data_IF_326630993460
#
_entry.id   IF_326630993460
#
_cell.length_a   1.000
_cell.length_b   1.000
_cell.length_c   1.000
_cell.angle_alpha   90.00
_cell.angle_beta   90.00
_cell.angle_gamma   90.00
#
_symmetry.space_group_name_H-M   'P 1'
#
loop_
_entity.id
_entity.type
_entity.pdbx_description
1 polymer ?
#
# COMPACT_ATOMS: atom_id res chain seq x y z
N UNK A 1 -1.34 -19.76 -56.14
CA UNK A 1 -1.07 -18.78 -55.62
C UNK A 1 -2.06 -18.14 -54.61
N UNK A 2 -3.61 -18.68 -54.50
CA UNK A 2 -3.75 -18.47 -53.52
C UNK A 2 -3.56 -18.75 -52.29
N UNK A 3 -3.09 -20.65 -52.13
CA UNK A 3 -2.46 -20.71 -50.71
C UNK A 3 -1.12 -19.74 -50.40
N UNK A 4 -0.73 -19.08 -50.93
CA UNK A 4 0.56 -18.40 -50.83
C UNK A 4 -0.15 -17.05 -50.41
N UNK A 5 -1.31 -16.65 -50.38
CA UNK A 5 -1.95 -15.15 -50.29
C UNK A 5 -2.52 -15.69 -48.85
N UNK A 6 -3.11 -16.53 -48.47
CA UNK A 6 -3.51 -17.42 -47.30
C UNK A 6 -2.79 -17.53 -46.29
N UNK A 7 -1.57 -17.71 -46.58
CA UNK A 7 -0.33 -18.16 -45.82
C UNK A 7 0.23 -17.26 -45.22
N UNK A 8 0.44 -16.03 -46.03
CA UNK A 8 0.53 -14.18 -45.71
C UNK A 8 0.01 -13.60 -44.93
N UNK A 9 -1.43 -14.04 -45.19
CA UNK A 9 -2.89 -13.17 -44.08
C UNK A 9 -2.80 -13.92 -42.58
N UNK A 10 -2.33 -15.28 -42.84
CA UNK A 10 -2.44 -15.66 -41.62
C UNK A 10 -1.29 -15.48 -40.58
N UNK A 11 0.05 -15.74 -40.97
CA UNK A 11 0.69 -14.50 -40.59
C UNK A 11 1.06 -13.05 -40.10
N UNK A 12 0.34 -12.49 -40.69
CA UNK A 12 -0.04 -10.81 -40.51
C UNK A 12 -1.20 -10.82 -39.30
N UNK A 13 -2.42 -11.64 -39.02
CA UNK A 13 -3.14 -11.95 -38.08
C UNK A 13 -2.29 -12.34 -36.77
N UNK A 14 -1.38 -13.28 -37.12
CA UNK A 14 -0.89 -13.21 -35.71
C UNK A 14 0.09 -12.22 -35.07
N UNK A 15 0.85 -11.25 -35.53
CA UNK A 15 1.31 -9.71 -35.66
C UNK A 15 -0.12 -9.15 -34.54
N UNK A 16 -0.93 -9.00 -34.81
CA UNK A 16 -2.71 -8.06 -33.89
C UNK A 16 -2.49 -8.66 -32.94
N UNK A 17 -1.69 -9.70 -32.38
CA UNK A 17 -1.93 -10.49 -30.80
C UNK A 17 -0.85 -9.43 -29.87
N UNK A 18 -1.29 -8.18 -29.51
CA UNK A 18 -0.95 -7.36 -28.23
C UNK A 18 -0.78 -8.50 -27.09
N UNK A 19 0.48 -8.28 -26.00
CA UNK A 19 -0.11 -8.67 -25.23
C UNK A 19 -0.72 -7.49 -24.10
N UNK A 20 -2.24 -7.81 -24.23
CA UNK A 20 -3.00 -6.75 -22.69
C UNK A 20 -2.46 -7.00 -21.46
N UNK A 21 -1.70 -6.52 -20.50
CA UNK A 21 -1.15 -6.24 -19.70
C UNK A 21 -2.88 -5.95 -19.13
N UNK A 22 -3.26 -6.77 -18.15
CA UNK A 22 -4.36 -6.31 -17.59
C UNK A 22 -3.87 -5.40 -16.67
N UNK A 23 -4.60 -4.18 -16.55
CA UNK A 23 -4.83 -3.00 -15.72
C UNK A 23 -5.44 -3.65 -14.13
N UNK A 24 -5.14 -4.34 -13.10
CA UNK A 24 -5.98 -4.45 -11.84
C UNK A 24 -5.83 -3.04 -11.00
N UNK A 25 -6.85 -2.88 -10.33
CA UNK A 25 -6.92 -2.34 -9.17
C UNK A 25 -6.08 -2.95 -8.15
N UNK A 26 -5.00 -2.51 -7.30
CA UNK A 26 -4.68 -3.15 -6.28
C UNK A 26 -5.65 -2.97 -4.77
N UNK A 27 -5.93 -4.35 -4.32
CA UNK A 27 -6.60 -4.35 -3.08
C UNK A 27 -5.27 -4.49 -2.48
N UNK A 28 -5.21 -3.25 -1.36
CA UNK A 28 -3.83 -3.14 -0.18
C UNK A 28 -3.66 -3.94 0.72
N UNK A 29 -5.00 -4.99 1.19
CA UNK A 29 -5.38 -5.98 1.73
C UNK A 29 -5.06 -7.49 1.33
N UNK A 30 -4.82 -7.76 0.56
CA UNK A 30 -4.96 -8.60 -0.46
C UNK A 30 -3.40 -8.25 -1.55
N UNK A 31 -2.81 -7.54 -1.26
CA UNK A 31 -1.56 -7.81 -2.30
C UNK A 31 -0.73 -8.96 -2.50
N UNK A 32 -0.57 -9.39 -3.00
CA UNK A 32 0.16 -10.85 -3.36
C UNK A 32 1.42 -10.42 -4.19
N UNK A 33 1.59 -9.11 -4.61
CA UNK A 33 2.52 -8.48 -5.45
C UNK A 33 4.06 -8.80 -4.98
N UNK A 34 5.26 -9.22 -5.84
CA UNK A 34 6.07 -9.43 -5.94
C UNK A 34 7.25 -8.97 -4.62
N UNK A 35 7.76 -9.12 -3.49
CA UNK A 35 8.70 -8.35 -2.83
C UNK A 35 9.85 -7.62 -4.24
N UNK A 36 9.75 -6.50 -4.25
CA UNK A 36 10.84 -5.32 -4.80
C UNK A 36 11.62 -4.99 -4.09
N UNK A 37 13.36 -4.74 -4.81
CA UNK A 37 14.24 -4.36 -4.42
C UNK A 37 14.21 -2.86 -3.51
N UNK A 38 13.36 -2.70 -4.10
CA UNK A 38 13.09 -0.97 -3.44
C UNK A 38 12.36 -0.64 -2.48
N UNK A 39 12.06 0.36 -1.80
CA UNK A 39 11.06 0.36 -0.57
C UNK A 39 10.01 0.38 -1.07
N UNK A 40 9.18 -0.34 -0.11
CA UNK A 40 7.84 -0.40 -1.05
C UNK A 40 6.70 0.23 -0.15
N UNK A 41 5.14 0.67 -0.06
CA UNK A 41 4.17 1.02 0.51
C UNK A 41 4.25 0.47 1.55
N UNK A 42 4.14 -1.34 1.34
CA UNK A 42 3.95 -2.38 2.24
C UNK A 42 4.81 -2.21 3.46
N UNK A 43 5.73 -2.17 3.19
CA UNK A 43 7.34 -1.94 4.28
C UNK A 43 6.79 -1.01 4.62
N UNK A 44 6.57 0.26 4.75
CA UNK A 44 6.21 0.96 5.56
C UNK A 44 4.82 0.96 6.41
N UNK A 45 3.93 0.37 5.33
CA UNK A 45 2.53 0.12 6.57
C UNK A 45 2.73 -0.74 7.67
N UNK A 46 3.68 -2.08 6.97
CA UNK A 46 3.74 -3.25 8.42
C UNK A 46 4.96 -2.00 9.44
N UNK A 47 5.87 -1.41 9.36
CA UNK A 47 6.60 -0.71 9.99
C UNK A 47 5.93 0.33 10.48
N UNK A 48 4.93 0.95 10.52
CA UNK A 48 4.00 1.94 11.29
C UNK A 48 3.19 1.21 12.03
N UNK A 49 2.53 0.08 11.26
CA UNK A 49 1.91 -0.95 12.42
C UNK A 49 2.38 -1.05 13.85
N UNK A 50 3.52 -1.88 13.27
CA UNK A 50 4.51 -2.07 14.94
C UNK A 50 4.84 -0.91 15.92
N UNK A 51 5.10 -0.21 15.06
CA UNK A 51 5.67 1.20 15.91
C UNK A 51 3.81 1.48 16.66
N UNK A 52 2.97 1.88 16.40
CA UNK A 52 2.22 2.03 16.58
C UNK A 52 1.16 0.88 18.03
N UNK A 53 1.51 -0.19 17.49
CA UNK A 53 1.48 -1.26 18.07
C UNK A 53 2.31 -1.59 19.73
N UNK A 54 3.57 -1.51 19.52
CA UNK A 54 4.25 -1.05 20.56
C UNK A 54 4.12 0.17 21.59
N UNK A 55 3.58 1.60 20.68
CA UNK A 55 3.23 2.69 21.79
C UNK A 55 1.78 2.03 22.10
N UNK A 56 0.87 1.28 22.46
CA UNK A 56 -0.49 1.15 22.17
C UNK A 56 0.25 0.02 23.63
N UNK A 57 1.21 -0.88 23.56
CA UNK A 57 1.47 -1.61 24.58
C UNK A 57 2.40 -1.24 25.78
N UNK A 58 2.58 -0.53 25.69
CA UNK A 58 3.60 0.62 26.48
C UNK A 58 2.69 1.12 27.59
N UNK A 59 1.26 1.07 27.18
CA UNK A 59 0.60 1.83 28.24
C UNK A 59 0.23 3.62 28.09
N UNK A 60 1.08 4.01 27.62
CA UNK A 60 1.20 5.34 27.57
C UNK A 60 0.02 5.88 26.99
N UNK A 61 -1.03 5.75 25.83
CA UNK A 61 -2.33 6.22 26.22
C UNK A 61 -3.76 5.67 26.70
N UNK A 62 -3.28 4.64 27.58
CA UNK A 62 -4.63 4.10 28.30
C UNK A 62 -5.23 4.67 29.35
N UNK A 63 -6.72 4.63 29.09
CA UNK A 63 -7.67 5.61 29.76
C UNK A 63 -7.76 5.12 31.13
N UNK A 64 -7.19 5.45 32.19
CA UNK A 64 -7.20 5.92 33.85
C UNK A 64 -9.30 6.59 34.17
N UNK A 65 -9.64 5.33 34.63
CA UNK A 65 -11.02 6.05 34.84
C UNK A 65 -11.63 6.31 34.19
N UNK A 66 -11.95 5.87 32.79
CA UNK A 66 -12.71 6.69 32.13
C UNK A 66 -12.69 7.39 30.78
N UNK A 67 -11.10 8.35 31.53
CA UNK A 67 -10.78 9.79 30.67
C UNK A 67 -10.88 9.56 29.62
N UNK A 68 -11.08 10.26 28.60
CA UNK A 68 -10.56 10.24 26.79
C UNK A 68 -9.28 11.20 26.60
N UNK A 69 -8.68 10.34 25.84
CA UNK A 69 -7.24 10.64 25.55
C UNK A 69 -7.15 11.17 24.20
N UNK A 70 -6.75 12.28 23.82
CA UNK A 70 -6.94 13.00 23.19
C UNK A 70 -5.43 13.25 22.38
N UNK A 71 -5.02 12.39 21.07
CA UNK A 71 -3.42 12.16 20.78
C UNK A 71 -3.32 13.13 19.22
N UNK A 72 -2.50 13.87 19.13
CA UNK A 72 -2.17 14.80 17.66
C UNK A 72 -0.94 14.32 17.27
N UNK A 73 -1.30 14.03 16.27
CA UNK A 73 -0.57 13.38 15.36
C UNK A 73 0.45 14.72 14.23
N UNK A 74 1.31 14.54 14.09
CA UNK A 74 2.18 15.74 13.82
C UNK A 74 2.27 14.92 12.32
N UNK A 75 2.93 16.68 11.72
CA UNK A 75 3.70 15.76 10.00
C UNK A 75 3.83 14.94 9.93
N UNK A 76 4.64 13.98 8.86
CA UNK A 76 5.89 12.80 8.70
C UNK A 76 6.60 13.97 8.24
N UNK A 77 7.79 13.80 8.58
CA UNK A 77 8.72 14.79 7.30
C UNK A 77 9.71 13.65 6.82
N UNK A 78 9.34 13.33 5.71
CA UNK A 78 10.29 12.89 4.59
C UNK A 78 11.66 13.37 4.43
N UNK A 79 12.29 12.51 5.50
CA UNK A 79 14.06 13.16 5.02
C UNK A 79 15.31 12.70 4.26
N UNK A 80 14.50 11.84 3.26
CA UNK A 80 15.33 10.92 2.68
C UNK A 80 15.00 11.64 0.73
N UNK A 81 15.91 10.43 0.37
CA UNK A 81 15.94 11.10 -1.49
C UNK A 81 14.82 11.29 -1.85
N UNK A 82 13.97 10.21 -1.81
CA UNK A 82 12.76 9.07 -2.66
C UNK A 82 11.52 9.93 -2.07
N UNK A 83 10.59 9.98 -3.28
CA UNK A 83 8.94 10.80 -3.38
C UNK A 83 7.78 9.45 -2.23
N UNK A 84 8.06 10.08 -1.00
CA UNK A 84 7.08 9.05 -0.21
C UNK A 84 6.28 9.87 0.25
N UNK A 85 4.85 8.85 -0.53
CA UNK A 85 3.32 8.87 -0.44
C UNK A 85 2.95 8.96 1.83
N UNK A 86 3.64 10.32 2.35
CA UNK A 86 3.47 10.32 3.72
C UNK A 86 1.97 10.60 4.03
N UNK A 87 0.97 10.50 3.05
CA UNK A 87 -0.63 11.15 3.58
C UNK A 87 -0.62 9.52 3.87
N UNK A 88 -0.72 8.82 2.86
CA UNK A 88 -0.99 6.92 3.41
C UNK A 88 -0.24 6.47 4.53
N UNK A 89 0.46 7.19 5.39
CA UNK A 89 1.47 6.88 6.55
C UNK A 89 0.80 7.34 7.55
N UNK A 90 0.03 8.98 7.46
CA UNK A 90 -0.32 9.06 8.40
C UNK A 90 -2.00 8.34 9.10
N UNK A 91 -2.19 8.03 7.46
CA UNK A 91 -3.60 7.56 7.20
C UNK A 91 -3.54 6.29 8.13
N UNK A 92 -2.30 5.23 7.89
CA UNK A 92 -2.56 4.29 8.69
C UNK A 92 -2.37 4.39 10.05
N UNK A 93 -1.63 5.05 10.92
CA UNK A 93 -1.74 5.27 12.12
C UNK A 93 -2.52 5.93 12.54
N UNK A 94 -3.82 6.43 12.04
CA UNK A 94 -4.58 7.29 12.15
C UNK A 94 -5.44 5.55 12.57
N UNK A 95 -5.91 5.36 11.29
CA UNK A 95 -6.62 4.12 11.35
C UNK A 95 -6.59 2.79 12.46
N UNK A 96 -5.06 2.94 12.72
CA UNK A 96 -5.19 1.80 14.01
C UNK A 96 -5.16 2.17 14.95
N UNK A 97 -4.79 3.79 15.68
CA UNK A 97 -4.85 4.02 16.58
C UNK A 97 -6.74 4.63 17.07
N UNK A 98 -7.19 5.22 15.98
CA UNK A 98 -9.18 4.60 16.62
C UNK A 98 -9.32 3.46 16.37
N UNK A 99 -8.69 2.18 15.89
CA UNK A 99 -9.50 0.83 16.09
C UNK A 99 -8.95 0.15 16.79
N UNK A 100 -7.77 0.82 17.86
CA UNK A 100 -7.59 0.64 19.17
C UNK A 100 -8.89 1.05 20.29
N UNK A 101 -9.46 2.13 19.97
CA UNK A 101 -9.92 2.51 20.93
C UNK A 101 -9.78 3.03 21.86
N UNK A 102 -8.54 3.26 22.17
CA UNK A 102 -7.89 4.31 23.68
C UNK A 102 -7.62 5.27 23.26
N UNK A 103 -7.59 6.00 22.04
CA UNK A 103 -7.51 7.53 21.51
C UNK A 103 -8.74 8.20 20.79
N UNK A 104 -9.05 9.46 21.14
CA UNK A 104 -9.58 10.48 20.27
C UNK A 104 -9.39 11.53 19.49
#
# INVERSE_FOLDING_TARGET
MKFKIVFSLATAALLFVGCADKTERIDVHNDQGGQVMALDYRDFNEAAGKSVQSMLQSGAVDKRNGERVILAISRIKNDTMQHIDTDQLVKKIRVDLLRSGKVV
#
